data_IF_556039801622
#
_entry.id   IF_556039801622
#
_cell.length_a   1.000
_cell.length_b   1.000
_cell.length_c   1.000
_cell.angle_alpha   90.00
_cell.angle_beta   90.00
_cell.angle_gamma   90.00
#
_symmetry.space_group_name_H-M   'P 1'
#
loop_
_entity.id
_entity.type
_entity.pdbx_description
1 polymer ?
#
# COMPACT_ATOMS: atom_id res chain seq x y z
N UNK A 1 79.56 -10.28 2.44
CA UNK A 1 79.64 -11.09 1.11
C UNK A 1 78.38 -11.58 0.75
N UNK A 2 78.85 -12.27 -0.54
CA UNK A 2 77.84 -12.92 -1.84
C UNK A 2 78.04 -14.63 -1.39
N UNK A 3 76.94 -15.38 -1.49
CA UNK A 3 76.14 -15.66 -2.90
C UNK A 3 75.05 -16.97 -2.39
N UNK A 4 73.94 -16.84 -3.21
CA UNK A 4 73.17 -17.64 -4.02
C UNK A 4 72.44 -19.07 -3.36
N UNK A 5 71.25 -19.37 -3.94
CA UNK A 5 70.81 -19.96 -4.12
C UNK A 5 70.38 -21.65 -3.98
N UNK A 6 69.22 -22.55 -3.52
CA UNK A 6 67.96 -22.74 -4.75
C UNK A 6 66.70 -23.03 -4.02
N UNK A 7 66.14 -23.67 -4.20
CA UNK A 7 65.10 -23.51 -5.29
C UNK A 7 63.31 -24.05 -5.40
N UNK A 8 62.89 -23.66 -6.14
CA UNK A 8 61.17 -23.45 -6.68
C UNK A 8 60.56 -25.14 -6.49
N UNK A 9 59.48 -25.47 -6.52
CA UNK A 9 58.79 -26.75 -6.80
C UNK A 9 57.10 -26.02 -7.19
N UNK A 10 56.65 -26.73 -8.13
CA UNK A 10 55.59 -26.07 -8.82
C UNK A 10 54.50 -26.30 -8.35
N UNK A 11 52.97 -25.07 -8.85
CA UNK A 11 51.83 -26.07 -8.45
C UNK A 11 50.99 -27.45 -9.40
N UNK A 12 50.40 -28.02 -8.97
CA UNK A 12 49.82 -28.99 -9.39
C UNK A 12 48.01 -28.58 -9.48
N UNK A 13 47.12 -28.26 -10.38
CA UNK A 13 45.67 -27.89 -10.48
C UNK A 13 45.51 -28.91 -11.86
N UNK A 14 44.25 -29.49 -11.30
CA UNK A 14 43.83 -30.52 -12.25
C UNK A 14 42.31 -30.01 -13.19
N UNK A 15 42.74 -29.68 -14.46
CA UNK A 15 41.26 -29.36 -15.14
C UNK A 15 40.83 -30.21 -15.75
N UNK A 16 39.59 -30.60 -15.17
CA UNK A 16 38.41 -31.78 -16.38
C UNK A 16 38.16 -31.48 -17.56
N UNK A 17 38.26 -32.52 -18.80
CA UNK A 17 38.69 -31.85 -20.21
C UNK A 17 37.02 -32.33 -20.80
N UNK A 18 37.46 -31.15 -22.00
CA UNK A 18 36.28 -31.18 -22.88
C UNK A 18 36.67 -31.19 -24.38
N UNK A 19 36.17 -31.74 -24.80
CA UNK A 19 36.44 -32.77 -26.48
C UNK A 19 35.47 -32.42 -27.12
N UNK A 20 35.19 -32.35 -28.95
CA UNK A 20 34.56 -30.89 -29.27
C UNK A 20 33.84 -30.87 -30.29
N UNK A 21 33.54 -30.06 -30.48
CA UNK A 21 33.00 -29.25 -31.94
C UNK A 21 32.80 -29.65 -33.40
N UNK A 22 31.73 -28.94 -34.20
CA UNK A 22 31.23 -28.40 -34.99
C UNK A 22 29.87 -29.42 -35.55
N UNK A 23 29.11 -28.41 -36.03
CA UNK A 23 29.16 -27.27 -37.04
C UNK A 23 27.90 -26.07 -36.72
N UNK A 24 28.73 -25.22 -37.58
CA UNK A 24 28.35 -24.08 -37.92
C UNK A 24 26.92 -23.65 -38.72
N UNK A 25 25.93 -22.79 -38.06
CA UNK A 25 25.33 -22.41 -38.74
C UNK A 25 24.18 -21.22 -38.49
N UNK A 26 25.12 -19.65 -38.95
CA UNK A 26 24.65 -19.02 -38.71
C UNK A 26 23.20 -18.31 -39.20
N UNK A 27 22.13 -17.60 -38.37
CA UNK A 27 20.99 -17.14 -38.53
C UNK A 27 20.38 -16.46 -37.60
N UNK A 28 19.76 -14.89 -38.01
CA UNK A 28 18.99 -13.79 -36.96
C UNK A 28 18.17 -14.45 -35.73
N UNK A 29 18.49 -13.10 -34.72
CA UNK A 29 16.99 -12.93 -33.99
C UNK A 29 16.04 -12.24 -34.40
N UNK A 30 14.45 -13.05 -33.94
CA UNK A 30 13.44 -12.83 -35.06
C UNK A 30 12.64 -14.12 -35.49
N UNK A 31 12.41 -15.16 -34.89
CA UNK A 31 11.13 -15.49 -35.12
C UNK A 31 11.12 -16.84 -34.15
N UNK A 32 10.15 -16.69 -33.10
CA UNK A 32 9.45 -17.54 -32.34
C UNK A 32 8.34 -17.53 -31.81
N UNK A 33 7.16 -17.62 -32.81
CA UNK A 33 5.78 -17.39 -32.89
C UNK A 33 5.28 -18.87 -32.75
N UNK A 34 5.14 -19.38 -32.34
CA UNK A 34 4.11 -20.96 -32.60
C UNK A 34 2.57 -20.68 -33.33
N UNK A 35 2.71 -20.25 -34.90
CA UNK A 35 1.67 -20.27 -35.51
C UNK A 35 1.03 -21.92 -35.24
N UNK A 36 -0.50 -21.53 -34.65
CA UNK A 36 -1.10 -22.76 -34.66
C UNK A 36 -2.39 -22.59 -36.07
N UNK A 37 -1.57 -24.11 -36.47
CA UNK A 37 -2.94 -24.09 -37.47
C UNK A 37 -4.25 -24.62 -36.87
N UNK A 38 -5.37 -24.21 -37.76
CA UNK A 38 -6.77 -24.55 -37.57
C UNK A 38 -7.03 -26.01 -37.57
N UNK A 39 -7.80 -26.85 -37.02
CA UNK A 39 -8.29 -28.37 -37.49
C UNK A 39 -9.93 -28.16 -37.08
N UNK A 40 -10.46 -27.90 -38.01
CA UNK A 40 -12.11 -28.82 -37.89
C UNK A 40 -12.44 -29.71 -38.42
N UNK A 41 -13.62 -30.75 -37.18
CA UNK A 41 -14.09 -31.77 -37.76
C UNK A 41 -14.56 -32.03 -36.08
N UNK A 42 -16.11 -31.87 -36.14
CA UNK A 42 -17.15 -32.85 -35.35
C UNK A 42 -17.43 -34.03 -34.30
N UNK A 43 -18.33 -34.16 -33.89
CA UNK A 43 -18.39 -34.86 -32.63
C UNK A 43 -18.37 -36.39 -32.49
N UNK A 44 -18.40 -37.28 -31.77
CA UNK A 44 -18.81 -38.35 -31.41
C UNK A 44 -18.74 -38.44 -30.33
N UNK A 45 -20.61 -39.21 -29.90
CA UNK A 45 -21.49 -39.15 -28.89
C UNK A 45 -20.57 -40.69 -28.71
N UNK A 46 -20.57 -40.65 -27.14
CA UNK A 46 -20.84 -41.48 -25.89
C UNK A 46 -21.64 -41.51 -25.03
N UNK A 47 -22.42 -42.58 -24.43
CA UNK A 47 -23.28 -42.15 -23.59
C UNK A 47 -22.84 -43.03 -22.30
N UNK A 48 -23.90 -43.04 -20.82
CA UNK A 48 -22.86 -42.76 -19.88
C UNK A 48 -23.10 -44.11 -18.96
N UNK A 49 -22.07 -44.34 -18.32
CA UNK A 49 -21.95 -45.35 -16.90
C UNK A 49 -22.40 -44.68 -15.95
N UNK A 50 -23.13 -45.36 -14.77
CA UNK A 50 -23.35 -45.20 -13.90
C UNK A 50 -22.52 -44.62 -12.79
N UNK A 51 -23.59 -44.11 -11.46
CA UNK A 51 -22.91 -43.32 -10.55
C UNK A 51 -22.82 -44.76 -9.64
N UNK A 52 -22.43 -44.53 -8.41
CA UNK A 52 -22.81 -45.02 -6.89
C UNK A 52 -23.02 -42.98 -6.11
N UNK A 53 -24.28 -43.36 -5.50
CA UNK A 53 -24.41 -42.51 -4.46
C UNK A 53 -23.45 -41.86 -3.24
N UNK A 54 -24.57 -40.56 -2.78
CA UNK A 54 -23.57 -39.51 -1.93
C UNK A 54 -23.10 -40.19 -0.68
N UNK A 55 -21.92 -39.94 -0.25
CA UNK A 55 -21.51 -39.67 1.25
C UNK A 55 -22.06 -37.78 1.48
N UNK A 56 -22.46 -38.07 2.27
CA UNK A 56 -22.99 -36.51 2.79
C UNK A 56 -21.38 -35.85 3.25
N UNK A 57 -20.75 -34.81 2.56
CA UNK A 57 -19.96 -33.92 2.60
C UNK A 57 -20.14 -33.00 2.07
N UNK A 58 -21.32 -32.39 2.44
CA UNK A 58 -21.98 -30.70 1.93
C UNK A 58 -20.48 -29.86 1.75
N UNK A 59 -19.30 -30.02 2.07
CA UNK A 59 -18.56 -28.74 2.52
C UNK A 59 -17.52 -28.30 1.17
N UNK A 60 -17.50 -28.66 -0.09
CA UNK A 60 -16.96 -28.76 -1.02
C UNK A 60 -17.17 -28.09 -2.41
N UNK A 61 -18.16 -27.57 -2.53
CA UNK A 61 -19.00 -26.69 -3.75
C UNK A 61 -18.10 -25.86 -4.35
N UNK A 62 -16.44 -25.64 -4.49
CA UNK A 62 -15.88 -24.67 -4.59
C UNK A 62 -15.05 -25.25 -4.81
N UNK A 63 -14.58 -26.55 -4.26
CA UNK A 63 -12.70 -27.05 -4.03
C UNK A 63 -12.21 -28.07 -5.39
N UNK A 64 -12.80 -28.32 -6.55
CA UNK A 64 -11.97 -28.77 -7.40
C UNK A 64 -11.79 -28.16 -8.72
N UNK A 65 -12.57 -27.05 -9.22
CA UNK A 65 -12.64 -26.59 -10.66
C UNK A 65 -11.88 -25.02 -10.64
N UNK A 66 -11.14 -25.12 -11.62
CA UNK A 66 -10.57 -23.72 -11.95
C UNK A 66 -11.62 -23.16 -12.83
N UNK A 67 -11.46 -21.94 -12.44
CA UNK A 67 -12.10 -20.96 -12.96
C UNK A 67 -12.39 -20.59 -14.53
N UNK A 68 -13.38 -20.61 -15.27
CA UNK A 68 -12.83 -20.45 -17.01
C UNK A 68 -12.75 -19.38 -16.98
N UNK A 69 -11.42 -19.15 -18.01
CA UNK A 69 -11.09 -17.62 -18.54
C UNK A 69 -11.46 -17.42 -19.60
N UNK A 70 -12.10 -16.30 -20.03
CA UNK A 70 -13.12 -15.88 -21.46
C UNK A 70 -12.23 -14.43 -21.49
N UNK A 71 -11.37 -13.84 -20.37
CA UNK A 71 -10.53 -12.94 -20.67
C UNK A 71 -10.77 -11.45 -19.72
N UNK A 72 -10.57 -10.38 -20.23
CA UNK A 72 -10.25 -9.32 -19.17
C UNK A 72 -11.48 -8.41 -19.37
N UNK A 73 -12.16 -8.14 -18.30
CA UNK A 73 -13.10 -7.22 -17.94
C UNK A 73 -12.27 -5.59 -18.70
N UNK A 74 -13.09 -4.91 -19.75
CA UNK A 74 -12.22 -3.48 -20.24
C UNK A 74 -12.04 -2.81 -18.97
N UNK A 75 -13.06 -2.68 -17.96
CA UNK A 75 -13.09 -1.71 -16.99
C UNK A 75 -13.88 -2.04 -15.81
N UNK A 76 -13.38 -2.40 -13.92
CA UNK A 76 -14.45 -2.66 -13.56
C UNK A 76 -15.32 -1.38 -12.99
N UNK A 77 -15.76 -0.50 -13.57
CA UNK A 77 -16.70 0.45 -13.75
C UNK A 77 -17.40 0.54 -15.38
N UNK A 78 -18.93 0.21 -14.99
CA UNK A 78 -19.93 0.62 -16.20
C UNK A 78 -20.18 1.58 -16.12
N UNK A 79 -20.26 2.16 -15.37
CA UNK A 79 -20.80 3.79 -15.02
C UNK A 79 -20.16 4.95 -16.31
N UNK A 80 -20.57 4.96 -16.82
CA UNK A 80 -20.51 5.92 -18.82
C UNK A 80 -19.78 7.19 -17.98
N UNK A 81 -20.76 7.85 -17.02
CA UNK A 81 -20.52 9.24 -16.73
C UNK A 81 -19.13 9.64 -15.57
N UNK A 82 -18.08 8.37 -15.36
CA UNK A 82 -17.00 8.69 -14.74
C UNK A 82 -15.43 8.88 -15.98
N UNK A 83 -15.52 9.78 -16.91
CA UNK A 83 -15.34 10.46 -17.54
C UNK A 83 -13.75 11.43 -17.07
N UNK A 84 -14.31 12.16 -16.47
CA UNK A 84 -13.21 13.22 -15.70
C UNK A 84 -12.45 12.62 -14.39
N UNK A 85 -11.18 13.22 -13.85
CA UNK A 85 -10.42 12.40 -13.42
C UNK A 85 -11.51 12.94 -11.92
N UNK A 86 -11.08 14.25 -11.90
CA UNK A 86 -12.23 15.04 -10.64
C UNK A 86 -13.61 14.41 -10.23
N UNK A 87 -14.15 13.77 -10.97
CA UNK A 87 -15.24 12.84 -11.09
C UNK A 87 -15.04 11.70 -10.33
N UNK A 88 -14.01 10.54 -10.99
CA UNK A 88 -13.15 9.66 -10.15
C UNK A 88 -13.03 9.60 -8.94
N UNK A 89 -12.82 10.59 -8.30
CA UNK A 89 -12.39 11.40 -6.98
C UNK A 89 -13.31 11.47 -6.55
N UNK A 90 -14.19 12.33 -6.72
CA UNK A 90 -15.83 12.28 -6.24
C UNK A 90 -16.51 10.93 -5.84
N UNK A 91 -16.79 10.34 -6.80
CA UNK A 91 -17.29 9.21 -7.08
C UNK A 91 -16.67 7.93 -5.98
N UNK A 92 -14.81 8.02 -5.79
CA UNK A 92 -14.44 7.37 -5.13
C UNK A 92 -14.30 7.68 -3.74
N UNK A 93 -14.41 9.00 -3.47
CA UNK A 93 -14.68 9.41 -2.36
C UNK A 93 -16.19 9.13 -1.43
N UNK A 94 -17.05 8.93 -2.06
CA UNK A 94 -18.58 8.72 -1.78
C UNK A 94 -19.02 7.18 -1.81
N UNK A 95 -18.57 6.37 -2.38
CA UNK A 95 -17.97 4.94 -2.21
C UNK A 95 -17.48 4.39 -1.84
N UNK A 96 -16.56 5.12 -0.37
CA UNK A 96 -15.51 4.30 0.45
C UNK A 96 -16.37 3.80 1.31
N UNK A 97 -17.50 4.03 1.87
CA UNK A 97 -18.33 3.36 2.77
C UNK A 97 -19.34 3.08 2.88
N UNK A 98 -20.23 2.08 3.58
CA UNK A 98 -21.50 2.14 3.30
C UNK A 98 -22.04 2.52 4.09
N UNK A 99 -23.39 2.51 4.25
CA UNK A 99 -24.15 3.36 4.62
C UNK A 99 -24.51 2.18 6.20
N UNK A 100 -24.83 2.94 7.61
CA UNK A 100 -24.74 1.77 8.51
C UNK A 100 -26.31 1.28 8.80
N UNK A 101 -26.14 -0.32 8.98
CA UNK A 101 -26.92 -1.09 9.06
C UNK A 101 -28.09 -0.97 9.78
N UNK A 102 -29.69 -1.23 9.12
CA UNK A 102 -30.36 -1.06 10.36
C UNK A 102 -31.04 -2.19 10.27
N UNK A 103 -31.48 -2.96 11.19
CA UNK A 103 -30.74 -2.91 12.66
C UNK A 103 -29.65 -2.91 12.65
N UNK A 104 -28.73 -1.66 13.35
CA UNK A 104 -27.27 -1.91 13.54
C UNK A 104 -26.82 -3.03 14.23
N UNK A 105 -27.45 -3.46 15.22
CA UNK A 105 -26.90 -4.11 15.74
C UNK A 105 -25.40 -4.53 16.78
N UNK A 106 -25.05 -2.52 16.76
CA UNK A 106 -23.55 -1.84 16.98
C UNK A 106 -24.17 -1.08 18.24
N UNK A 107 -23.43 -1.06 19.38
CA UNK A 107 -23.25 0.43 20.46
C UNK A 107 -23.45 1.39 19.50
N UNK A 108 -24.36 2.15 20.56
CA UNK A 108 -24.26 3.94 20.54
C UNK A 108 -22.93 4.38 20.34
N UNK A 109 -21.99 3.80 21.10
CA UNK A 109 -20.87 4.38 21.20
C UNK A 109 -19.78 3.62 20.03
N UNK A 110 -20.36 2.63 19.45
CA UNK A 110 -19.70 2.41 18.24
C UNK A 110 -19.91 2.60 17.21
N UNK A 111 -21.20 3.00 16.98
CA UNK A 111 -22.25 4.18 16.33
C UNK A 111 -20.88 5.51 16.12
N UNK A 112 -20.62 6.06 17.02
CA UNK A 112 -20.38 7.60 17.07
C UNK A 112 -18.28 7.12 16.64
N UNK A 113 -18.13 6.09 17.18
CA UNK A 113 -16.78 6.12 16.82
C UNK A 113 -16.50 5.98 15.10
N UNK A 114 -17.38 4.78 15.08
CA UNK A 114 -17.72 5.08 13.43
C UNK A 114 -17.85 6.34 12.62
N UNK A 115 -18.80 7.10 12.50
CA UNK A 115 -19.16 8.26 12.56
C UNK A 115 -17.87 9.24 12.60
N UNK A 116 -16.74 9.49 13.67
CA UNK A 116 -16.16 10.06 13.94
C UNK A 116 -15.08 9.76 13.13
N UNK A 117 -14.32 8.51 13.01
CA UNK A 117 -13.82 8.17 12.17
C UNK A 117 -13.73 8.15 10.54
N UNK A 118 -15.17 8.31 10.33
CA UNK A 118 -15.18 8.53 8.79
C UNK A 118 -15.24 9.92 8.85
N UNK A 119 -15.45 10.83 9.45
CA UNK A 119 -15.23 12.59 9.35
C UNK A 119 -14.15 12.86 9.15
N UNK A 120 -13.22 12.23 9.99
CA UNK A 120 -11.86 12.26 9.91
C UNK A 120 -10.80 12.56 8.88
N UNK A 121 -11.74 11.41 7.94
CA UNK A 121 -10.94 10.67 7.21
C UNK A 121 -10.30 11.83 6.06
N UNK A 122 -9.08 12.01 5.63
CA UNK A 122 -8.59 12.39 4.59
C UNK A 122 -9.15 12.46 3.31
N UNK A 123 -8.89 13.48 2.59
CA UNK A 123 -9.76 13.62 0.87
C UNK A 123 -8.97 13.05 -0.17
N UNK A 124 -8.36 12.04 0.24
CA UNK A 124 -7.14 11.18 -0.46
C UNK A 124 -7.70 10.08 -1.15
N UNK A 125 -7.05 9.90 -2.49
CA UNK A 125 -7.68 9.10 -3.17
C UNK A 125 -6.33 8.46 -3.89
N UNK A 126 -5.83 7.40 -4.00
CA UNK A 126 -4.56 6.44 -4.22
C UNK A 126 -4.76 6.78 -5.88
N UNK A 127 -3.52 6.77 -6.32
CA UNK A 127 -3.72 6.51 -8.02
C UNK A 127 -4.20 5.40 -8.50
N UNK A 128 -4.20 4.17 -7.81
CA UNK A 128 -4.39 3.03 -7.98
C UNK A 128 -5.85 2.94 -8.23
N UNK A 129 -6.78 3.49 -7.29
CA UNK A 129 -8.58 3.78 -7.55
C UNK A 129 -8.53 3.83 -8.91
N UNK A 130 -8.14 5.60 -9.15
CA UNK A 130 -8.29 5.69 -10.24
C UNK A 130 -8.16 5.21 -11.67
N UNK A 131 -7.07 4.69 -11.71
CA UNK A 131 -6.55 3.56 -12.77
C UNK A 131 -7.31 2.62 -12.96
N UNK A 132 -7.97 1.79 -11.55
CA UNK A 132 -8.91 0.68 -11.79
C UNK A 132 -10.30 1.13 -12.85
N UNK A 133 -10.62 2.11 -11.98
CA UNK A 133 -11.87 2.84 -12.79
C UNK A 133 -11.48 3.38 -14.32
N UNK A 134 -10.70 3.97 -14.26
CA UNK A 134 -10.53 4.94 -15.92
C UNK A 134 -9.96 3.58 -16.53
N UNK A 135 -11.12 4.10 -17.78
CA UNK A 135 -10.95 3.23 -19.21
C UNK A 135 -9.66 3.45 -19.96
N UNK A 136 -8.61 4.07 -19.19
CA UNK A 136 -7.31 3.74 -20.10
C UNK A 136 -6.15 4.71 -19.28
N UNK A 137 -5.20 4.11 -18.59
CA UNK A 137 -3.99 4.78 -17.58
C UNK A 137 -3.24 5.90 -18.32
N UNK A 138 -3.16 5.74 -19.07
CA UNK A 138 -2.62 6.81 -19.49
C UNK A 138 -2.57 8.08 -19.80
N UNK A 139 -4.01 7.57 -20.37
CA UNK A 139 -4.99 9.08 -20.77
C UNK A 139 -5.57 9.59 -19.50
N UNK A 140 -5.27 9.20 -18.46
CA UNK A 140 -5.87 9.65 -17.08
C UNK A 140 -4.64 9.95 -16.14
N UNK A 141 -3.34 9.35 -16.67
CA UNK A 141 -2.14 10.38 -15.99
C UNK A 141 -2.16 11.42 -16.88
N UNK A 142 -2.09 11.46 -17.86
CA UNK A 142 -2.46 12.53 -18.71
C UNK A 142 -2.71 13.87 -18.26
N UNK A 143 -3.84 13.48 -18.00
CA UNK A 143 -5.23 14.17 -17.80
C UNK A 143 -4.86 15.01 -16.06
N UNK A 144 -4.38 14.26 -15.14
CA UNK A 144 -4.05 14.16 -13.58
C UNK A 144 -2.94 15.31 -14.25
N UNK A 145 -1.63 15.12 -14.46
CA UNK A 145 -0.74 15.86 -15.01
C UNK A 145 -1.29 17.69 -15.04
N UNK A 146 -2.18 17.87 -16.31
CA UNK A 146 -2.47 18.76 -16.47
C UNK A 146 -3.62 19.64 -15.47
N UNK A 147 -4.35 19.04 -14.76
CA UNK A 147 -5.08 19.11 -13.54
C UNK A 147 -4.32 19.65 -12.54
N UNK A 148 -3.34 19.16 -12.37
CA UNK A 148 -1.94 19.17 -11.18
C UNK A 148 -1.25 20.94 -11.85
N UNK A 149 -1.43 21.02 -13.23
CA UNK A 149 -0.36 21.99 -13.48
C UNK A 149 -1.50 23.50 -13.33
N UNK A 150 -2.52 23.17 -13.84
CA UNK A 150 -3.84 24.26 -13.94
C UNK A 150 -3.85 24.43 -12.35
N UNK A 151 -3.30 23.34 -11.49
CA UNK A 151 -3.75 23.62 -9.26
C UNK A 151 -4.86 23.05 -9.10
N UNK A 152 -5.60 22.23 -10.05
CA UNK A 152 -7.07 22.25 -9.62
C UNK A 152 -7.01 21.05 -8.77
N UNK A 153 -5.91 19.77 -8.97
CA UNK A 153 -5.80 18.39 -8.24
C UNK A 153 -4.29 19.37 -7.84
N UNK A 154 -4.04 18.57 -6.59
CA UNK A 154 -2.58 17.74 -5.65
C UNK A 154 -2.00 16.29 -5.44
N UNK A 155 -1.04 16.22 -6.09
CA UNK A 155 -0.51 14.98 -5.65
C UNK A 155 0.27 15.56 -4.48
N UNK A 156 0.02 14.07 -3.35
CA UNK A 156 0.57 13.67 -1.92
C UNK A 156 1.63 12.49 -2.10
N UNK A 157 3.10 12.72 -1.99
CA UNK A 157 3.71 11.69 -1.65
C UNK A 157 3.92 11.21 -0.33
N UNK A 158 3.07 9.51 -0.41
CA UNK A 158 2.69 9.00 0.69
C UNK A 158 3.88 8.29 0.88
N UNK A 159 4.60 8.51 1.50
CA UNK A 159 5.92 7.91 2.02
C UNK A 159 5.89 6.10 2.43
N UNK A 160 5.47 5.12 1.89
CA UNK A 160 5.30 3.83 2.43
C UNK A 160 6.17 3.71 3.68
N UNK A 161 5.96 3.04 4.99
CA UNK A 161 6.12 2.69 5.74
C UNK A 161 5.85 1.46 5.77
N UNK A 162 6.89 0.39 5.14
CA UNK A 162 7.23 -1.23 5.64
C UNK A 162 7.12 -1.73 4.19
N UNK A 163 8.38 -2.86 3.66
CA UNK A 163 8.36 -2.97 2.63
C UNK A 163 7.19 -4.05 2.10
N UNK A 164 7.42 -3.97 0.67
CA UNK A 164 6.44 -5.07 0.70
C UNK A 164 5.38 -5.08 -0.04
N UNK A 165 5.21 -4.76 -1.79
CA UNK A 165 3.32 -5.38 -1.74
C UNK A 165 2.78 -4.33 -0.97
N UNK A 166 2.86 -3.27 -0.17
CA UNK A 166 1.49 -2.95 0.25
C UNK A 166 2.04 -1.19 0.63
N UNK A 167 2.98 -0.47 -0.73
CA UNK A 167 3.14 0.34 -1.08
C UNK A 167 2.21 0.88 -1.45
N UNK A 168 0.96 2.48 -0.71
CA UNK A 168 -0.24 3.14 -1.86
C UNK A 168 0.99 4.24 -2.41
N UNK A 169 1.86 4.21 -2.66
CA UNK A 169 3.15 5.24 -3.34
C UNK A 169 2.41 6.75 -3.74
N UNK A 170 1.31 7.00 -4.27
CA UNK A 170 0.95 8.70 -4.75
C UNK A 170 -0.87 8.60 -4.28
N UNK A 171 -1.11 9.41 -3.60
CA UNK A 171 -2.65 10.21 -3.40
C UNK A 171 -2.80 11.21 -4.28
N UNK A 172 -4.02 11.03 -4.80
CA UNK A 172 -4.40 12.40 -5.55
C UNK A 172 -5.69 13.11 -4.57
N UNK A 173 -5.72 14.64 -4.62
CA UNK A 173 -6.78 15.20 -4.03
C UNK A 173 -7.12 16.43 -4.55
N UNK A 174 -7.99 16.81 -4.40
CA UNK A 174 -8.78 18.48 -4.87
C UNK A 174 -8.36 19.40 -4.20
N UNK A 175 -7.97 20.19 -5.14
CA UNK A 175 -7.41 21.44 -4.11
C UNK A 175 -8.19 22.20 -3.19
N UNK A 176 -9.41 21.95 -3.90
CA UNK A 176 -10.74 22.70 -2.92
C UNK A 176 -11.29 21.99 -1.70
N UNK A 177 -11.06 20.36 -2.13
CA UNK A 177 -11.09 19.52 -0.66
C UNK A 177 -10.04 19.89 0.06
N UNK A 178 -8.81 20.39 -0.03
CA UNK A 178 -7.49 20.41 0.99
C UNK A 178 -7.81 21.67 1.57
N UNK A 179 -8.50 22.69 0.88
CA UNK A 179 -8.41 24.01 1.36
C UNK A 179 -9.63 24.17 2.03
N UNK A 180 -11.11 23.22 1.98
CA UNK A 180 -12.03 23.17 2.73
C UNK A 180 -11.72 22.61 3.97
N UNK A 181 -10.53 21.34 3.88
CA UNK A 181 -9.72 20.86 5.41
C UNK A 181 -9.02 21.61 6.20
N UNK A 182 -8.30 22.79 5.74
CA UNK A 182 -7.52 23.83 6.58
C UNK A 182 -8.65 24.50 7.22
N UNK A 183 -9.58 25.07 6.40
CA UNK A 183 -10.47 26.40 6.61
C UNK A 183 -11.07 25.91 8.02
N UNK A 184 -11.71 24.39 7.62
CA UNK A 184 -12.18 23.96 8.91
C UNK A 184 -11.59 23.37 10.40
N UNK A 185 -10.50 23.75 9.81
CA UNK A 185 -9.08 22.97 11.33
C UNK A 185 -9.61 23.85 12.19
N UNK A 186 -9.81 23.46 13.68
CA UNK A 186 -10.14 24.70 14.66
C UNK A 186 -8.92 25.13 14.71
N UNK A 187 -7.95 23.92 15.31
CA UNK A 187 -7.03 24.22 15.84
C UNK A 187 -5.51 25.46 15.38
N UNK A 188 -5.86 26.18 13.84
CA UNK A 188 -5.17 27.00 13.30
C UNK A 188 -5.12 28.07 13.36
N UNK A 189 -5.09 29.23 13.38
CA UNK A 189 -4.92 30.86 13.77
C UNK A 189 -5.51 31.06 11.97
N UNK A 190 -6.55 32.24 11.89
CA UNK A 190 -7.15 32.53 10.60
C UNK A 190 -5.88 32.67 9.85
N UNK A 191 -4.73 33.84 10.54
CA UNK A 191 -3.81 34.41 9.65
C UNK A 191 -3.14 32.96 8.98
N UNK A 192 -2.53 32.21 9.80
CA UNK A 192 -2.04 30.93 9.49
C UNK A 192 -2.51 30.06 8.17
N UNK A 193 -3.95 29.56 8.36
CA UNK A 193 -4.68 29.52 7.59
C UNK A 193 -4.42 29.71 5.87
N UNK A 194 -4.80 31.10 5.62
CA UNK A 194 -4.89 31.75 4.16
C UNK A 194 -3.42 32.01 3.88
N UNK A 195 -2.01 32.01 4.64
CA UNK A 195 -0.72 31.90 4.27
C UNK A 195 -0.90 30.49 4.36
N UNK A 196 -0.96 29.43 4.21
CA UNK A 196 -0.55 28.48 3.70
C UNK A 196 -1.33 27.75 2.81
N UNK A 197 -3.02 28.31 2.72
CA UNK A 197 -3.97 28.28 1.28
C UNK A 197 -2.75 29.30 -0.08
N UNK A 198 -2.25 30.37 0.53
CA UNK A 198 -1.42 31.24 -0.49
C UNK A 198 -0.25 30.34 -1.10
N UNK A 199 0.44 29.68 -0.17
CA UNK A 199 1.90 28.78 -0.48
C UNK A 199 1.23 27.49 -1.26
N UNK A 200 0.43 27.01 -0.92
CA UNK A 200 -0.61 25.90 -1.54
C UNK A 200 -0.95 26.33 -2.96
N UNK A 201 -1.46 27.36 -3.28
CA UNK A 201 -1.60 27.89 -4.56
C UNK A 201 -0.44 28.67 -5.66
N UNK A 202 0.57 28.95 -4.70
CA UNK A 202 1.99 28.96 -5.56
C UNK A 202 2.39 28.31 -5.83
N UNK A 203 2.77 27.24 -5.28
CA UNK A 203 2.90 25.99 -5.81
C UNK A 203 2.43 24.71 -5.85
N UNK A 204 1.56 24.37 -6.91
CA UNK A 204 0.76 23.39 -7.40
C UNK A 204 1.65 22.32 -7.19
N UNK A 205 2.44 21.87 -7.81
CA UNK A 205 3.25 21.00 -8.88
C UNK A 205 3.88 20.74 -7.12
N UNK A 206 4.48 21.05 -5.41
CA UNK A 206 5.44 21.06 -5.17
C UNK A 206 4.92 20.00 -4.18
N UNK A 207 5.04 18.90 -4.24
CA UNK A 207 5.16 17.94 -3.04
C UNK A 207 5.75 18.21 -1.34
N UNK A 208 6.48 18.95 -1.39
CA UNK A 208 7.57 19.45 -0.59
C UNK A 208 7.80 20.89 -0.25
N UNK A 209 8.00 21.83 0.31
CA UNK A 209 8.02 22.91 0.73
C UNK A 209 9.31 23.23 1.67
N UNK A 210 10.08 24.45 1.19
CA UNK A 210 11.60 24.90 1.88
C UNK A 210 11.19 25.49 3.13
N UNK A 211 12.02 25.34 4.26
CA UNK A 211 11.53 25.84 5.64
C UNK A 211 11.77 27.11 5.70
N UNK A 212 12.02 27.51 4.91
CA UNK A 212 12.16 29.20 4.66
C UNK A 212 10.96 29.79 4.10
N UNK A 213 10.20 29.65 3.46
CA UNK A 213 8.64 29.80 3.21
C UNK A 213 8.00 30.42 4.21
N UNK A 214 8.40 29.45 5.20
CA UNK A 214 7.12 29.31 7.19
C UNK A 214 8.08 30.04 7.92
N UNK A 215 7.52 31.02 8.79
CA UNK A 215 7.82 31.34 9.77
C UNK A 215 7.43 29.90 11.12
N UNK A 216 8.80 29.82 11.77
CA UNK A 216 8.59 28.74 12.83
C UNK A 216 7.53 28.34 13.70
N UNK A 217 6.86 29.32 14.10
CA UNK A 217 5.73 29.45 14.50
C UNK A 217 4.46 28.47 13.85
N UNK A 218 4.51 29.63 12.31
CA UNK A 218 3.62 28.75 11.61
C UNK A 218 3.90 27.32 10.90
N UNK A 219 4.97 26.77 10.80
CA UNK A 219 5.45 25.74 10.87
C UNK A 219 5.25 24.92 11.79
N UNK A 220 5.17 25.12 13.16
CA UNK A 220 5.24 24.31 14.21
C UNK A 220 3.62 24.07 14.18
N UNK A 221 2.61 24.62 14.22
CA UNK A 221 1.13 24.86 14.13
C UNK A 221 0.43 23.82 13.17
N UNK A 222 1.29 24.51 12.07
CA UNK A 222 0.89 23.17 10.72
C UNK A 222 1.27 21.95 10.94
N UNK A 223 2.58 21.95 11.45
CA UNK A 223 2.67 20.62 12.04
C UNK A 223 2.00 19.93 12.86
N UNK A 224 1.72 20.49 14.23
CA UNK A 224 0.91 20.04 15.07
C UNK A 224 -0.64 19.80 14.46
N UNK A 225 -0.75 20.58 13.52
CA UNK A 225 -2.24 20.13 13.08
C UNK A 225 -2.06 19.11 11.96
N UNK A 226 -1.33 18.49 11.77
CA UNK A 226 -0.97 17.36 10.80
C UNK A 226 -0.89 17.90 9.09
N UNK A 227 -0.85 19.22 8.65
CA UNK A 227 -0.89 19.32 7.67
C UNK A 227 0.45 19.62 7.01
N UNK A 228 1.63 19.56 7.78
CA UNK A 228 3.17 19.58 7.26
C UNK A 228 3.53 18.32 8.35
N UNK A 229 4.86 17.68 7.33
CA UNK A 229 5.39 16.42 7.88
C UNK A 229 6.74 16.82 7.99
N UNK A 230 7.45 17.30 9.05
CA UNK A 230 9.18 16.85 8.43
C UNK A 230 9.90 16.21 8.04
N UNK A 231 10.53 16.40 6.71
CA UNK A 231 11.37 15.65 6.45
C UNK A 231 12.52 15.34 6.98
N UNK A 232 12.53 14.50 8.01
CA UNK A 232 14.09 14.33 8.13
C UNK A 232 14.99 13.62 7.33
N UNK A 233 16.55 14.44 6.92
CA UNK A 233 16.77 13.94 5.48
C UNK A 233 17.18 12.16 6.16
N UNK A 234 16.91 11.43 5.05
CA UNK A 234 16.80 9.97 4.96
C UNK A 234 18.09 10.41 5.03
N UNK A 235 19.07 9.97 5.96
CA UNK A 235 20.64 9.70 5.23
C UNK A 235 20.70 8.53 4.23
N UNK A 236 21.23 8.88 3.10
CA UNK A 236 21.09 7.93 1.64
C UNK A 236 22.46 7.31 2.27
N UNK A 237 22.35 5.92 2.00
CA UNK A 237 23.58 5.33 2.42
C UNK A 237 24.35 5.65 1.63
N UNK A 238 24.86 6.69 1.20
CA UNK A 238 26.08 7.27 0.30
C UNK A 238 27.18 7.50 1.39
N UNK A 239 27.08 7.97 2.57
CA UNK A 239 28.22 8.20 3.72
C UNK A 239 28.68 7.03 4.01
N UNK A 240 28.25 5.74 4.15
CA UNK A 240 29.18 4.96 4.55
C UNK A 240 30.39 4.57 3.92
N UNK A 241 30.66 5.46 2.94
CA UNK A 241 31.73 4.98 2.55
C UNK A 241 33.38 5.89 2.16
N UNK A 242 32.95 6.65 3.47
CA UNK A 242 33.74 7.66 3.64
C UNK A 242 34.70 7.52 5.17
N UNK A 243 34.46 6.09 5.83
CA UNK A 243 34.78 5.83 6.64
C UNK A 243 36.40 5.13 6.48
N UNK A 244 37.70 5.27 6.70
CA UNK A 244 38.64 3.94 6.98
C UNK A 244 38.60 3.37 8.36
N UNK A 245 38.61 1.61 7.85
CA UNK A 245 38.87 0.54 8.57
C UNK A 245 39.54 1.00 9.99
N UNK A 246 38.45 0.50 10.61
CA UNK A 246 38.58 -1.09 11.49
C UNK A 246 37.81 -1.54 11.98
N UNK A 247 37.71 -2.67 11.84
CA UNK A 247 37.53 -4.12 11.97
C UNK A 247 35.95 -4.19 13.10
N UNK A 248 34.88 -4.91 12.30
CA UNK A 248 34.32 -5.49 13.26
C UNK A 248 33.06 -4.62 13.81
N UNK A 249 32.07 -4.11 13.64
CA UNK A 249 30.77 -3.69 14.51
C UNK A 249 29.53 -3.08 13.60
N UNK A 250 28.87 -4.04 13.27
CA UNK A 250 27.49 -3.78 13.04
C UNK A 250 26.55 -2.78 13.89
N UNK A 251 26.51 -1.29 13.31
CA UNK A 251 25.56 -0.01 13.80
C UNK A 251 24.07 -0.84 14.02
N UNK A 252 24.18 -1.34 15.66
CA UNK A 252 23.03 -2.11 16.07
C UNK A 252 23.04 -1.53 17.56
N UNK A 253 22.11 -0.26 17.67
CA UNK A 253 21.60 0.18 19.23
C UNK A 253 22.02 -0.50 20.44
N UNK A 254 23.30 -0.97 20.54
CA UNK A 254 24.11 -1.43 21.74
C UNK A 254 24.56 -0.06 22.75
N UNK A 255 24.74 1.22 22.14
CA UNK A 255 25.37 2.70 22.49
C UNK A 255 23.69 3.01 23.12
N UNK A 256 22.11 2.26 23.54
CA UNK A 256 21.79 2.80 24.45
C UNK A 256 21.58 2.08 25.24
N UNK A 257 22.05 0.98 25.76
CA UNK A 257 22.07 0.04 26.59
C UNK A 257 22.89 0.44 27.75
N UNK A 258 23.92 1.20 27.41
CA UNK A 258 25.02 1.83 28.29
C UNK A 258 24.79 3.05 29.04
N UNK A 259 23.87 3.67 28.04
CA UNK A 259 23.59 4.93 28.85
C UNK A 259 22.91 5.24 30.12
N UNK A 260 22.33 4.21 30.43
CA UNK A 260 21.68 4.62 31.62
C UNK A 260 22.18 3.58 32.79
N UNK A 261 23.51 3.49 32.51
CA UNK A 261 24.47 2.72 33.85
C UNK A 261 25.42 3.88 34.25
N UNK A 262 25.81 5.29 33.93
CA UNK A 262 26.56 5.79 34.45
C UNK A 262 25.82 6.95 35.06
N UNK A 263 24.35 7.32 34.88
CA UNK A 263 24.26 8.46 35.74
C UNK A 263 23.35 7.87 36.99
N UNK A 264 23.99 8.61 38.19
CA UNK A 264 23.61 8.31 39.78
C UNK A 264 22.16 8.65 40.10
N UNK A 265 21.54 7.68 41.00
CA UNK A 265 19.68 7.54 40.49
C UNK A 265 19.30 8.73 41.21
N UNK A 266 18.50 9.22 40.41
CA UNK A 266 17.89 10.58 41.49
C UNK A 266 17.84 12.01 40.86
N UNK A 267 18.96 12.05 39.76
CA UNK A 267 18.78 13.66 39.02
C UNK A 267 18.03 13.81 38.16
N UNK A 268 17.63 15.41 37.60
CA UNK A 268 17.02 15.77 36.83
C UNK A 268 17.02 15.10 35.42
N UNK A 269 18.62 15.17 35.08
CA UNK A 269 18.87 14.09 33.58
C UNK A 269 18.65 13.08 33.37
N UNK A 270 18.20 12.46 34.45
CA UNK A 270 17.53 10.87 34.31
C UNK A 270 16.15 10.93 33.92
N UNK A 271 15.10 12.00 33.76
CA UNK A 271 13.83 12.02 33.28
C UNK A 271 14.02 13.04 32.06
N UNK A 272 15.04 12.64 30.79
CA UNK A 272 14.51 12.98 29.20
C UNK A 272 14.35 15.04 28.98
N UNK A 273 15.30 15.34 29.99
CA UNK A 273 14.97 16.81 29.62
C UNK A 273 15.27 17.39 28.69
N UNK A 274 14.91 18.34 27.89
CA UNK A 274 15.05 19.36 26.85
C UNK A 274 16.79 19.72 26.61
N UNK A 275 17.06 18.28 25.67
CA UNK A 275 19.11 18.84 25.85
C UNK A 275 19.80 17.49 26.15
N UNK A 276 18.81 16.00 26.22
CA UNK A 276 19.65 15.18 26.65
C UNK A 276 20.00 14.35 24.83
N UNK A 277 20.21 15.14 24.13
CA UNK A 277 20.24 14.39 22.89
C UNK A 277 21.81 14.97 22.15
N UNK A 278 22.66 16.30 23.18
CA UNK A 278 23.19 16.65 22.81
C UNK A 278 25.02 16.71 23.57
N UNK A 279 24.51 15.94 24.96
CA UNK A 279 25.68 15.31 25.24
C UNK A 279 26.47 14.41 25.46
N UNK A 280 25.92 13.18 24.53
CA UNK A 280 26.88 12.40 24.21
C UNK A 280 27.80 12.03 23.00
N UNK A 281 29.06 12.46 23.49
CA UNK A 281 30.00 12.42 22.63
C UNK A 281 30.85 13.15 21.49
N UNK A 282 31.10 14.16 21.54
CA UNK A 282 31.17 15.02 20.63
C UNK A 282 33.22 15.71 20.85
N UNK A 283 34.11 14.62 20.31
CA UNK A 283 35.34 14.43 20.51
C UNK A 283 36.04 14.44 19.18
N UNK A 284 36.86 15.70 18.87
CA UNK A 284 37.27 15.87 18.06
C UNK A 284 37.12 16.38 16.61
N UNK A 285 36.81 17.21 15.26
CA UNK A 285 38.19 18.20 15.16
C UNK A 285 37.80 19.79 14.97
N UNK A 286 38.02 20.55 15.22
CA UNK A 286 38.24 21.83 14.71
C UNK A 286 38.37 22.12 13.49
N UNK A 287 37.28 21.99 12.71
CA UNK A 287 37.36 22.58 11.53
C UNK A 287 36.16 24.14 11.51
N UNK A 288 37.35 24.95 11.23
CA UNK A 288 36.74 26.41 10.87
C UNK A 288 36.07 26.60 9.98
N UNK A 289 34.78 26.21 9.54
CA UNK A 289 33.69 27.06 8.73
C UNK A 289 32.99 26.08 8.43
N UNK A 290 31.40 26.64 9.30
CA UNK A 290 30.43 26.51 8.88
C UNK A 290 29.35 27.30 10.36
N UNK A 291 29.56 28.32 10.71
CA UNK A 291 28.42 28.58 11.90
C UNK A 291 27.29 29.66 10.83
N UNK A 292 26.88 28.99 10.19
CA UNK A 292 25.64 29.57 9.70
C UNK A 292 24.82 28.48 8.67
N UNK A 293 24.52 27.24 8.88
CA UNK A 293 23.39 26.53 8.40
C UNK A 293 22.34 25.95 9.55
N UNK A 294 21.66 26.84 10.07
CA UNK A 294 20.49 26.56 10.82
C UNK A 294 19.98 26.08 9.66
N UNK A 295 19.61 24.76 9.79
CA UNK A 295 19.21 23.53 8.89
C UNK A 295 17.89 24.13 8.67
N UNK A 296 17.21 24.46 7.74
CA UNK A 296 16.19 24.88 6.92
C UNK A 296 15.67 23.45 6.35
N UNK A 297 14.89 23.04 7.54
CA UNK A 297 14.49 21.75 7.24
C UNK A 297 13.04 21.74 6.41
N UNK A 298 13.40 21.01 5.51
CA UNK A 298 12.15 20.70 4.22
C UNK A 298 10.77 19.82 4.93
N UNK A 299 9.69 20.33 4.54
CA UNK A 299 8.68 20.07 5.11
C UNK A 299 7.91 19.42 3.99
N UNK A 300 7.18 17.85 3.92
CA UNK A 300 6.50 17.23 2.59
C UNK A 300 4.73 18.24 3.65
N UNK A 301 3.87 18.47 2.29
CA UNK A 301 2.37 18.46 2.28
C UNK A 301 1.88 17.72 3.12
N UNK A 302 1.10 17.28 4.22
CA UNK A 302 0.48 16.06 4.86
C UNK A 302 -1.12 16.66 5.15
N UNK A 303 -1.92 15.69 4.87
CA UNK A 303 -3.19 15.79 5.34
C UNK A 303 -3.71 14.96 6.60
N UNK A 304 -4.49 15.99 7.64
CA UNK A 304 -4.47 15.39 8.99
C UNK A 304 -5.04 13.94 9.00
N UNK A 305 -4.61 13.13 9.39
CA UNK A 305 -5.43 11.54 9.89
C UNK A 305 -4.42 10.58 8.23
N UNK A 306 -3.76 11.48 7.45
CA UNK A 306 -3.13 10.50 6.19
C UNK A 306 -3.18 9.18 6.70
N UNK A 307 -2.51 8.83 8.26
CA UNK A 307 -1.74 7.58 8.46
C UNK A 307 -2.66 6.49 9.11
N UNK A 308 -4.40 6.98 9.38
CA UNK A 308 -5.39 6.11 9.36
C UNK A 308 -6.02 5.77 8.16
N UNK A 309 -5.76 6.76 7.74
CA UNK A 309 -6.30 5.64 5.98
C UNK A 309 -5.40 5.02 5.34
N UNK A 310 -4.25 5.15 5.55
CA UNK A 310 -3.14 3.87 5.00
C UNK A 310 -3.09 2.82 5.69
N UNK A 311 -3.65 3.24 7.18
CA UNK A 311 -3.16 2.08 8.34
C UNK A 311 -5.20 0.79 7.41
N UNK A 312 -6.21 1.61 7.38
CA UNK A 312 -7.48 1.16 6.98
C UNK A 312 -7.01 0.31 5.38
N UNK A 313 -6.42 0.99 4.67
CA UNK A 313 -6.18 0.63 3.29
C UNK A 313 -5.56 -0.54 3.30
N UNK A 314 -4.06 -0.73 3.61
CA UNK A 314 -3.38 -1.66 3.82
C UNK A 314 -4.02 -2.93 4.34
N UNK A 315 -4.76 -2.60 5.61
CA UNK A 315 -5.41 -3.85 6.24
C UNK A 315 -6.76 -4.30 5.28
N UNK A 316 -6.98 -3.54 4.63
CA UNK A 316 -8.31 -3.98 3.47
C UNK A 316 -7.67 -4.05 2.49
N UNK A 317 -6.37 -4.05 1.66
CA UNK A 317 -5.49 -4.68 0.69
C UNK A 317 -5.52 -6.12 1.23
N UNK A 318 -4.84 -6.55 2.45
CA UNK A 318 -4.31 -7.82 2.94
C UNK A 318 -5.38 -8.71 3.03
N UNK A 319 -6.32 -8.27 3.61
CA UNK A 319 -7.81 -8.95 4.11
C UNK A 319 -8.67 -9.66 2.75
N UNK A 320 -8.68 -8.78 1.67
CA UNK A 320 -8.95 -9.32 0.42
C UNK A 320 -8.01 -10.56 -0.19
N UNK A 321 -6.82 -9.80 0.07
CA UNK A 321 -6.02 -11.29 -0.69
C UNK A 321 -6.11 -12.51 0.53
N UNK A 322 -6.31 -12.37 1.97
CA UNK A 322 -5.90 -13.59 2.55
C UNK A 322 -7.98 -14.50 1.78
N UNK A 323 -8.87 -13.54 1.87
CA UNK A 323 -9.73 -14.14 1.54
C UNK A 323 -9.33 -15.01 0.12
N UNK A 324 -8.81 -14.67 -0.80
CA UNK A 324 -8.73 -15.05 -2.38
C UNK A 324 -7.93 -16.49 -1.64
N UNK A 325 -6.93 -16.40 -0.87
CA UNK A 325 -6.03 -17.18 -0.63
C UNK A 325 -6.62 -18.48 0.32
N UNK A 326 -7.63 -18.30 0.85
CA UNK A 326 -8.39 -19.06 1.79
C UNK A 326 -9.50 -19.79 1.09
N UNK A 327 -9.99 -19.00 0.07
CA UNK A 327 -11.03 -19.21 -0.78
C UNK A 327 -10.75 -20.47 -1.55
N UNK A 328 -9.72 -20.91 -2.53
CA UNK A 328 -9.43 -21.71 -3.47
C UNK A 328 -7.79 -21.96 -3.59
N UNK A 329 -7.64 -23.47 -3.84
CA UNK A 329 -6.07 -23.95 -3.70
C UNK A 329 -5.99 -23.19 -5.33
N UNK A 330 -6.46 -22.17 -6.15
CA UNK A 330 -6.01 -21.77 -6.50
C UNK A 330 -5.98 -20.16 -7.13
N UNK A 331 -6.61 -19.48 -5.46
CA UNK A 331 -6.24 -18.50 -5.55
C UNK A 331 -7.49 -17.19 -6.07
N UNK A 332 -8.55 -17.99 -6.80
CA UNK A 332 -9.58 -17.64 -7.17
C UNK A 332 -10.92 -17.60 -6.92
N UNK A 333 -11.60 -16.73 -6.90
CA UNK A 333 -12.91 -16.69 -6.43
C UNK A 333 -14.28 -16.20 -7.49
N UNK A 334 -15.67 -16.41 -7.57
CA UNK A 334 -16.31 -14.80 -8.24
C UNK A 334 -16.64 -14.13 -7.17
N UNK A 335 -17.05 -12.72 -7.88
CA UNK A 335 -16.62 -11.61 -7.17
C UNK A 335 -18.01 -11.48 -6.27
N UNK A 336 -19.31 -12.69 -6.31
CA UNK A 336 -20.22 -12.42 -5.39
C UNK A 336 -20.06 -13.78 -4.00
N UNK A 337 -18.92 -14.39 -4.12
CA UNK A 337 -18.73 -14.96 -2.90
C UNK A 337 -17.71 -14.34 -2.45
N UNK A 338 -17.00 -13.52 -3.23
CA UNK A 338 -16.02 -12.57 -2.07
C UNK A 338 -16.60 -12.04 -1.36
N UNK A 339 -17.37 -10.80 -1.81
CA UNK A 339 -18.45 -9.70 -1.45
C UNK A 339 -19.40 -10.51 -0.32
N UNK A 340 -19.85 -11.81 -0.15
CA UNK A 340 -20.52 -12.69 0.78
C UNK A 340 -19.34 -12.15 1.95
N UNK A 341 -17.88 -13.16 1.46
CA UNK A 341 -17.44 -12.97 2.88
C UNK A 341 -16.87 -12.17 3.46
N UNK A 342 -16.47 -11.22 2.26
CA UNK A 342 -16.21 -9.76 3.10
C UNK A 342 -17.31 -9.00 3.96
N UNK A 343 -18.24 -9.49 3.38
CA UNK A 343 -19.60 -8.68 3.88
C UNK A 343 -20.17 -9.29 5.70
N UNK A 344 -19.02 -10.30 5.79
CA UNK A 344 -19.37 -11.78 6.83
C UNK A 344 -20.43 -12.70 6.70
N UNK A 345 -20.48 -13.08 5.33
CA UNK A 345 -21.77 -14.08 4.89
C UNK A 345 -20.78 -15.64 4.97
N UNK A 346 -19.75 -15.69 5.53
CA UNK A 346 -19.20 -16.71 5.60
C UNK A 346 -18.58 -16.82 7.24
N UNK A 347 -19.04 -17.89 7.71
CA UNK A 347 -18.63 -18.85 9.21
C UNK A 347 -16.88 -18.36 9.73
N UNK A 348 -16.81 -17.53 10.43
CA UNK A 348 -15.35 -17.67 11.03
C UNK A 348 -15.41 -19.27 11.40
N UNK A 349 -14.18 -19.80 11.01
CA UNK A 349 -13.61 -21.39 11.88
C UNK A 349 -13.84 -21.07 13.52
N UNK A 350 -14.52 -19.85 14.01
CA UNK A 350 -15.06 -20.37 15.46
C UNK A 350 -15.52 -21.29 15.59
N UNK A 351 -15.15 -22.53 16.43
CA UNK A 351 -15.76 -23.17 16.93
C UNK A 351 -17.36 -23.14 17.22
N UNK A 352 -16.95 -21.67 18.14
CA UNK A 352 -18.40 -21.23 18.83
C UNK A 352 -19.60 -20.42 17.90
N UNK A 353 -19.52 -20.69 16.32
CA UNK A 353 -19.76 -20.02 15.59
C UNK A 353 -20.52 -21.26 14.73
N UNK A 354 -19.99 -21.93 14.79
CA UNK A 354 -20.47 -23.17 14.52
C UNK A 354 -21.59 -24.31 15.35
N UNK A 355 -21.36 -23.62 16.60
CA UNK A 355 -22.42 -24.04 17.81
C UNK A 355 -23.50 -23.59 18.07
N UNK A 356 -23.57 -22.41 17.27
CA UNK A 356 -24.33 -20.91 17.20
C UNK A 356 -25.43 -21.38 16.19
N UNK A 357 -25.23 -22.42 15.49
CA UNK A 357 -25.58 -22.40 14.05
C UNK A 357 -26.60 -23.55 14.18
N UNK A 358 -26.17 -24.45 14.77
CA UNK A 358 -27.06 -25.34 15.35
C UNK A 358 -28.67 -25.13 15.94
N UNK A 359 -28.27 -23.97 16.53
CA UNK A 359 -29.33 -23.58 17.44
C UNK A 359 -30.36 -22.63 16.64
N UNK A 360 -30.30 -22.65 15.13
CA UNK A 360 -31.57 -21.56 14.46
C UNK A 360 -31.21 -20.47 14.11
N UNK A 361 -29.70 -19.53 14.59
CA UNK A 361 -29.73 -18.55 14.41
C UNK A 361 -28.07 -18.50 13.83
N UNK A 362 -28.71 -18.27 12.15
CA UNK A 362 -27.94 -18.48 10.94
C UNK A 362 -27.64 -16.94 11.04
N UNK A 363 -26.55 -16.16 11.40
CA UNK A 363 -26.17 -14.89 10.85
C UNK A 363 -25.57 -14.03 12.05
N UNK A 364 -24.10 -13.56 11.75
CA UNK A 364 -23.30 -12.76 12.51
C UNK A 364 -24.18 -11.54 12.23
N UNK A 365 -24.85 -10.67 13.35
CA UNK A 365 -25.63 -9.30 13.29
C UNK A 365 -24.55 -8.39 12.28
N UNK A 366 -25.15 -7.61 11.51
CA UNK A 366 -24.32 -6.82 10.53
C UNK A 366 -23.53 -5.97 10.85
N UNK A 367 -23.58 -5.25 12.32
CA UNK A 367 -22.82 -4.21 12.92
C UNK A 367 -21.66 -5.28 13.64
N UNK A 368 -21.95 -6.69 13.63
CA UNK A 368 -20.55 -7.39 14.53
C UNK A 368 -19.72 -7.82 13.30
N UNK A 369 -20.07 -7.81 12.18
CA UNK A 369 -18.91 -8.10 11.47
C UNK A 369 -17.55 -7.61 11.47
N UNK A 370 -16.51 -8.09 10.70
CA UNK A 370 -15.22 -7.69 10.85
C UNK A 370 -15.38 -6.43 9.77
N UNK A 371 -16.04 -6.38 8.41
CA UNK A 371 -16.40 -5.19 7.93
C UNK A 371 -16.46 -4.00 9.12
N UNK A 372 -17.18 -4.15 9.95
CA UNK A 372 -17.76 -3.26 11.13
C UNK A 372 -16.88 -2.82 11.51
N UNK A 373 -15.88 -3.91 12.37
CA UNK A 373 -15.17 -3.83 13.45
C UNK A 373 -13.99 -3.08 12.97
N UNK A 374 -13.56 -3.69 12.24
CA UNK A 374 -11.42 -3.66 11.66
C UNK A 374 -11.70 -2.69 10.89
N UNK A 375 -13.26 -2.24 9.66
CA UNK A 375 -12.67 -1.66 8.57
C UNK A 375 -14.01 -0.53 8.57
N UNK A 376 -14.65 -0.04 9.58
CA UNK A 376 -15.19 1.10 9.30
C UNK A 376 -17.00 1.18 8.89
N UNK A 377 -16.99 -0.01 8.06
CA UNK A 377 -18.00 -0.11 6.59
C UNK A 377 -17.40 0.05 5.47
N UNK A 378 -16.07 -0.48 5.46
CA UNK A 378 -15.59 -0.45 4.40
C UNK A 378 -16.16 -0.87 2.79
N UNK A 379 -17.02 -0.55 1.94
CA UNK A 379 -17.08 -0.77 1.00
C UNK A 379 -16.31 -2.38 0.56
N UNK A 380 -17.18 -3.40 -0.08
CA UNK A 380 -16.29 -4.57 -1.08
C UNK A 380 -15.69 -4.02 -2.39
N UNK A 381 -16.54 -3.25 -2.73
CA UNK A 381 -16.13 -2.51 -4.82
C UNK A 381 -15.10 -1.90 -4.77
N UNK A 382 -15.00 -0.94 -3.58
CA UNK A 382 -14.22 0.16 -3.05
C UNK A 382 -12.25 -0.53 -2.83
N UNK A 383 -12.67 -1.70 -2.07
CA UNK A 383 -11.29 -2.56 -2.16
C UNK A 383 -11.04 -3.52 -2.92
N UNK A 384 -12.20 -3.81 -3.80
CA UNK A 384 -11.97 -4.61 -4.88
C UNK A 384 -11.12 -3.78 -6.06
N UNK A 385 -11.63 -2.24 -6.49
CA UNK A 385 -11.44 -1.28 -6.79
C UNK A 385 -9.69 -1.43 -6.74
N UNK A 386 -9.38 -0.88 -5.28
CA UNK A 386 -8.42 -0.39 -5.08
C UNK A 386 -7.27 -1.70 -5.45
N UNK A 387 -7.42 -3.10 -5.21
CA UNK A 387 -6.77 -4.26 -5.26
C UNK A 387 -5.96 -4.60 -6.85
N UNK A 388 -7.61 -4.41 -7.55
CA UNK A 388 -6.92 -4.20 -8.91
C UNK A 388 -6.10 -3.00 -9.30
N UNK A 389 -6.29 -2.05 -8.86
CA UNK A 389 -5.67 -0.70 -9.71
C UNK A 389 -4.48 -1.21 -9.15
N UNK A 390 -4.10 -1.41 -7.86
CA UNK A 390 -2.26 -1.74 -7.36
C UNK A 390 -2.02 -2.93 -7.85
N UNK A 391 -1.98 -3.52 -9.03
CA UNK A 391 -2.30 -4.61 -9.39
C UNK A 391 -1.87 -6.05 -8.54
N UNK A 392 -2.67 -6.45 -7.44
CA UNK A 392 -2.80 -7.06 -6.32
C UNK A 392 -3.56 -8.51 -6.80
N UNK A 393 -4.70 -8.16 -7.51
CA UNK A 393 -5.97 -9.13 -7.86
C UNK A 393 -6.14 -8.85 -9.30
N UNK A 394 -6.70 -9.60 -10.00
CA UNK A 394 -7.01 -9.52 -11.61
C UNK A 394 -8.41 -9.90 -11.59
N UNK A 395 -9.54 -8.81 -12.18
CA UNK A 395 -10.55 -9.75 -12.47
C UNK A 395 -10.96 -9.88 -13.74
N UNK A 396 -11.71 -11.08 -14.13
CA UNK A 396 -11.34 -11.85 -15.36
C UNK A 396 -13.36 -12.58 -15.02
N UNK A 397 -13.76 -12.10 -16.99
CA UNK A 397 -14.76 -13.11 -17.26
C UNK A 397 -14.70 -14.87 -16.84
N UNK A 398 -16.07 -15.18 -16.59
CA UNK A 398 -15.94 -16.54 -16.23
C UNK A 398 -16.53 -17.18 -17.06
N UNK A 399 -17.55 -16.28 -17.99
CA UNK A 399 -19.05 -17.04 -19.17
C UNK A 399 -20.10 -17.85 -18.43
N UNK A 400 -19.93 -17.93 -16.99
CA UNK A 400 -20.86 -19.03 -16.41
C UNK A 400 -21.40 -17.83 -14.90
N UNK A 401 -20.49 -17.86 -14.25
CA UNK A 401 -21.03 -17.39 -12.77
C UNK A 401 -20.87 -16.31 -12.83
N UNK A 402 -20.49 -15.06 -13.99
CA UNK A 402 -20.15 -14.04 -14.13
C UNK A 402 -18.50 -13.40 -13.92
N UNK A 403 -17.73 -12.39 -13.01
CA UNK A 403 -16.16 -12.01 -12.96
C UNK A 403 -15.94 -13.02 -11.84
N UNK A 404 -14.80 -13.69 -12.14
CA UNK A 404 -14.45 -14.12 -11.18
C UNK A 404 -12.76 -13.26 -10.76
N UNK A 405 -12.31 -13.26 -9.98
CA UNK A 405 -11.41 -12.48 -9.42
C UNK A 405 -10.01 -13.38 -9.08
N UNK A 406 -8.64 -13.08 -9.19
CA UNK A 406 -7.04 -14.05 -8.62
C UNK A 406 -6.57 -13.38 -8.53
N UNK A 407 -5.65 -13.11 -7.41
CA UNK A 407 -4.34 -13.10 -6.91
C UNK A 407 -3.20 -12.84 -8.27
N UNK A 408 -2.70 -11.48 -8.09
CA UNK A 408 -1.45 -11.55 -9.63
C UNK A 408 -0.42 -11.78 -8.38
N UNK A 409 0.48 -12.64 -9.14
CA UNK A 409 1.73 -13.17 -8.85
C UNK A 409 3.02 -12.29 -9.42
#
# INVERSE_FOLDING_TARGET
MVFLTTGAHSSRVTKSRVKPSFLRRTSSAFSTTPRRKPSTSTPTSKKPKKAPLPDDDDDDFLSGDRLDDTGFPHALSTDLSLRDVPQLLLHTQSKMFDPLPTPAGMSSTRIAEVLQFRARMPPIVSVAHIHALASSPTATERETAQLIQKGILRRIRIEGRVNGAADVGEGIVLTSAWESRVRSARELDGGVKERYIALLRAHPTSTTLPGRELRQEDAAALTSAGFLTRTQPRSAAADVLSAPSAAGTSSTLASLATAGSKAAAGTVEAVGGVGAVLASGAGGVRGLASRDRRAEGEFNFALPATGAYLKLLAAARAHLVSLLEKTSRWREAPVSVLRERWEGGVAGDDVAAAEKRERGWTGVLPGRTRKWRSFWGCGFEWVLEECVGAGLVECFETGSVGVGVRVVR
#
